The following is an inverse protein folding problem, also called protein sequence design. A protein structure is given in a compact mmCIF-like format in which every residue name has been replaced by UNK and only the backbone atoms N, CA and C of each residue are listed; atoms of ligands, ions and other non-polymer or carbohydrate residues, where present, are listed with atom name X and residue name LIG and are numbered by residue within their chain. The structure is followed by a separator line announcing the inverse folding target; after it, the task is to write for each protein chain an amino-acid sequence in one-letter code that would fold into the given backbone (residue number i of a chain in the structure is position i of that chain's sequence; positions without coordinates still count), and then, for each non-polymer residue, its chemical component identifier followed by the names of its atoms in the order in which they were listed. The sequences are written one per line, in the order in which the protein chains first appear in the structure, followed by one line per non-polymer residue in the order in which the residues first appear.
data_IF_025659102988
#
_entry.id   IF_025659102988
#
_cell.length_a   1.000
_cell.length_b   1.000
_cell.length_c   1.000
_cell.angle_alpha   90.00
_cell.angle_beta   90.00
_cell.angle_gamma   90.00
#
_symmetry.space_group_name_H-M   'P 1'
#
loop_
_entity.id
_entity.type
_entity.pdbx_description
1 polymer ?
#
# COMPACT_ATOMS: atom_id res chain seq x y z
N UNK A 1 -3.39 17.19 -6.37
CA UNK A 1 -2.44 16.53 -5.63
C UNK A 1 -2.37 14.80 -5.89
N UNK A 2 -1.31 14.35 -6.16
CA UNK A 2 -1.30 12.44 -6.49
C UNK A 2 -2.03 12.07 -5.10
N UNK A 3 -2.84 10.86 -5.62
CA UNK A 3 -3.45 10.47 -3.99
C UNK A 3 -2.24 9.31 -3.62
N UNK A 4 -2.51 9.41 -1.86
CA UNK A 4 -1.40 8.53 -1.50
C UNK A 4 -2.11 7.02 -1.50
N UNK A 5 -0.70 6.42 -1.63
CA UNK A 5 -0.71 4.72 -1.80
C UNK A 5 -0.50 4.77 0.32
N UNK A 6 -1.65 3.64 0.67
CA UNK A 6 -1.15 3.12 1.76
C UNK A 6 -0.83 1.71 1.71
N UNK A 7 0.04 0.91 2.16
CA UNK A 7 0.54 -0.40 1.66
C UNK A 7 0.77 -1.31 3.05
N UNK A 8 -0.24 -2.56 3.29
CA UNK A 8 0.40 -3.12 4.47
C UNK A 8 1.52 -4.27 4.22
N UNK A 9 2.23 -4.01 4.48
CA UNK A 9 3.40 -3.90 4.32
C UNK A 9 4.24 -5.66 4.38
N UNK A 10 4.00 -6.33 5.52
CA UNK A 10 3.72 -7.95 6.08
C UNK A 10 2.34 -8.33 4.58
N UNK A 11 1.65 -8.07 4.59
CA UNK A 11 0.48 -8.71 3.60
C UNK A 11 1.41 -8.46 2.04
N UNK A 12 1.95 -7.38 1.95
CA UNK A 12 2.71 -7.21 0.73
C UNK A 12 4.03 -8.03 0.38
N UNK A 13 4.74 -8.34 1.80
CA UNK A 13 5.92 -9.37 1.51
C UNK A 13 5.04 -11.23 1.53
N UNK A 14 4.39 -11.07 2.32
CA UNK A 14 3.83 -12.49 2.35
C UNK A 14 3.23 -12.52 0.74
N UNK A 15 2.65 -11.88 0.05
CA UNK A 15 1.96 -11.84 -1.11
C UNK A 15 2.72 -12.29 -2.03
N UNK A 16 4.34 -11.57 -2.22
CA UNK A 16 5.90 -11.64 -3.18
C UNK A 16 6.17 -13.41 -2.57
N UNK A 17 5.73 -13.90 -1.66
CA UNK A 17 6.41 -15.26 -1.10
C UNK A 17 7.79 -14.38 -0.65
N UNK A 18 7.58 -14.26 0.67
CA UNK A 18 8.67 -13.30 1.36
C UNK A 18 8.63 -13.38 2.48
N UNK A 19 9.69 -13.95 3.58
CA UNK A 19 9.38 -13.87 4.76
C UNK A 19 9.81 -12.41 5.14
N UNK A 20 8.34 -11.76 6.83
CA UNK A 20 9.11 -10.74 7.40
C UNK A 20 10.38 -10.67 7.65
N UNK A 21 11.35 -10.34 7.27
CA UNK A 21 12.85 -9.88 7.68
C UNK A 21 13.08 -8.11 7.51
N UNK A 22 14.21 -8.19 8.27
CA UNK A 22 14.85 -6.88 7.89
C UNK A 22 15.03 -6.72 6.77
N UNK A 23 16.04 -7.72 6.22
CA UNK A 23 15.86 -7.36 4.69
C UNK A 23 15.39 -7.47 3.54
N UNK A 24 14.00 -8.25 3.53
CA UNK A 24 12.71 -8.13 2.88
C UNK A 24 12.22 -6.66 3.24
N UNK A 25 11.85 -6.18 4.33
CA UNK A 25 11.49 -4.96 4.71
C UNK A 25 12.47 -3.79 3.83
N UNK A 26 13.64 -4.13 4.02
CA UNK A 26 14.52 -2.79 3.08
C UNK A 26 14.36 -3.35 1.62
N UNK A 27 14.28 -4.12 0.83
CA UNK A 27 13.59 -4.84 -0.20
C UNK A 27 12.78 -4.02 -0.54
N UNK A 28 11.82 -3.91 -0.25
CA UNK A 28 10.37 -3.30 -0.45
C UNK A 28 10.46 -1.62 -0.31
N UNK A 29 11.00 -1.35 0.68
CA UNK A 29 11.19 0.03 0.53
C UNK A 29 11.90 0.30 -0.57
N UNK A 30 12.86 -0.37 -0.81
CA UNK A 30 13.82 0.15 -1.67
C UNK A 30 12.73 0.38 -3.39
N UNK A 31 12.29 -0.61 -3.48
CA UNK A 31 11.13 -0.90 -4.51
C UNK A 31 10.26 0.09 -4.69
N UNK A 32 9.65 0.28 -3.49
CA UNK A 32 8.27 1.22 -3.16
C UNK A 32 8.77 2.42 -3.49
N UNK A 33 9.89 3.03 -3.18
CA UNK A 33 10.65 4.70 -3.22
C UNK A 33 11.46 4.36 -5.12
N UNK A 34 11.78 3.91 -5.19
CA UNK A 34 11.72 3.79 -6.87
C UNK A 34 10.50 4.05 -7.68
N UNK A 35 9.75 2.75 -7.78
CA UNK A 35 7.77 3.11 -7.87
C UNK A 35 7.79 4.41 -7.99
N UNK A 36 6.99 4.95 -6.71
CA UNK A 36 7.06 6.26 -5.89
C UNK A 36 7.46 7.45 -7.03
N UNK A 37 8.85 7.24 -7.03
CA UNK A 37 9.64 8.56 -7.47
C UNK A 37 9.27 8.52 -9.08
N UNK A 38 9.17 7.24 -10.17
CA UNK A 38 8.91 7.35 -11.21
C UNK A 38 7.71 7.68 -11.40
N UNK A 39 6.34 7.41 -10.63
CA UNK A 39 5.05 7.64 -10.75
C UNK A 39 4.24 8.56 -9.80
N UNK A 40 5.31 9.61 -9.46
CA UNK A 40 5.32 11.13 -8.67
C UNK A 40 4.04 10.76 -7.78
N UNK A 41 4.22 9.33 -6.34
CA UNK A 41 3.12 9.04 -5.84
C UNK A 41 3.71 9.72 -4.81
N UNK A 42 2.85 9.52 -3.33
CA UNK A 42 3.14 9.37 -1.65
C UNK A 42 2.93 7.80 -2.03
N UNK A 43 3.98 7.04 -0.79
CA UNK A 43 3.35 6.03 -0.43
C UNK A 43 3.55 5.80 1.37
N UNK A 44 2.60 5.24 2.05
CA UNK A 44 2.82 5.27 3.31
C UNK A 44 2.76 3.63 3.63
N UNK A 45 3.95 3.14 3.86
CA UNK A 45 4.16 1.91 3.97
C UNK A 45 3.99 1.53 5.55
N UNK A 46 3.04 0.68 6.02
CA UNK A 46 2.55 0.57 7.37
C UNK A 46 3.48 -1.11 7.56
N UNK A 47 4.09 -1.14 9.03
CA UNK A 47 4.79 -2.66 9.42
C UNK A 47 4.06 -3.11 10.56
N UNK A 48 3.89 -4.18 10.93
CA UNK A 48 3.06 -4.26 12.16
C UNK A 48 4.06 -4.42 13.21
N UNK A 49 3.90 -3.76 14.41
CA UNK A 49 5.27 -3.58 15.61
C UNK A 49 4.49 -4.39 16.65
N UNK A 50 3.89 -5.20 16.55
CA UNK A 50 2.86 -5.69 17.27
C UNK A 50 3.46 -6.80 18.85
N UNK A 51 4.73 -7.25 18.14
CA UNK A 51 5.39 -7.90 19.35
C UNK A 51 6.41 -7.61 19.92
N UNK A 52 7.38 -6.80 19.05
CA UNK A 52 8.41 -6.02 19.29
C UNK A 52 8.52 -4.47 19.16
N UNK A 53 7.70 -3.91 18.79
CA UNK A 53 7.13 -2.79 18.92
C UNK A 53 7.32 -1.37 19.91
N UNK A 54 7.46 -0.35 19.73
CA UNK A 54 7.74 0.50 20.59
C UNK A 54 7.01 1.03 21.61
N UNK A 55 6.82 1.47 22.83
CA UNK A 55 5.42 2.07 23.26
C UNK A 55 4.55 3.15 22.46
N UNK A 56 5.00 3.63 21.45
CA UNK A 56 4.65 4.55 20.46
C UNK A 56 4.73 4.07 19.04
N UNK A 57 4.07 4.65 17.86
CA UNK A 57 4.33 4.20 16.67
C UNK A 57 5.56 5.35 16.07
N UNK A 58 6.29 5.06 15.14
CA UNK A 58 7.06 5.35 14.79
C UNK A 58 7.49 5.57 13.43
N UNK A 59 7.37 6.45 12.31
CA UNK A 59 7.97 6.67 10.97
C UNK A 59 9.45 7.06 10.48
N UNK A 60 9.86 6.88 9.55
CA UNK A 60 11.01 6.84 8.91
C UNK A 60 10.24 6.97 7.56
N UNK A 61 11.20 8.57 7.41
CA UNK A 61 11.31 9.04 5.74
C UNK A 61 11.80 8.33 4.58
N UNK A 62 11.41 7.99 3.54
CA UNK A 62 12.15 7.69 2.66
C UNK A 62 12.16 8.35 1.20
N UNK A 63 12.18 9.79 1.14
CA UNK A 63 11.83 9.83 0.33
C UNK A 63 10.49 10.19 0.19
N UNK A 64 9.69 9.61 -1.13
CA UNK A 64 8.19 9.84 -1.28
C UNK A 64 7.88 8.49 -0.35
N UNK A 65 8.21 7.94 -0.21
CA UNK A 65 7.84 6.48 0.94
C UNK A 65 7.72 6.98 2.91
N UNK A 66 6.75 6.98 3.15
CA UNK A 66 7.00 6.97 4.57
C UNK A 66 6.71 5.57 5.01
N UNK A 67 7.43 5.42 5.77
CA UNK A 67 7.34 3.62 6.95
C UNK A 67 7.14 4.44 8.26
N UNK A 68 5.58 3.68 8.60
CA UNK A 68 5.19 3.80 9.85
C UNK A 68 5.19 2.01 10.44
N UNK A 69 6.25 1.57 11.67
CA UNK A 69 5.68 1.04 12.61
C UNK A 69 4.99 1.04 13.67
N UNK A 70 3.58 0.45 13.98
CA UNK A 70 2.75 0.36 14.45
C UNK A 70 3.41 0.21 16.03
N UNK A 71 2.74 0.83 16.98
CA UNK A 71 3.25 0.58 18.39
C UNK A 71 2.51 -0.49 18.80
N UNK A 72 3.41 -0.72 20.11
CA UNK A 72 3.44 -2.41 20.68
C UNK A 72 1.64 -2.27 21.09
N UNK A 73 1.43 -3.94 20.62
CA UNK A 73 -0.15 -3.64 21.10
C UNK A 73 -1.06 -3.22 19.81
N UNK A 74 -0.92 -2.82 18.45
CA UNK A 74 -1.39 -1.97 17.63
C UNK A 74 -1.16 -3.13 16.46
N UNK A 75 -2.20 -3.77 15.52
CA UNK A 75 -1.50 -3.86 14.60
C UNK A 75 -2.20 -3.23 13.15
N UNK A 76 -1.16 -3.95 12.30
CA UNK A 76 -1.33 -2.83 10.92
C UNK A 76 -2.03 -2.36 9.92
N UNK A 77 -3.24 -3.28 10.28
CA UNK A 77 -4.61 -3.20 9.71
C UNK A 77 -5.71 -2.17 10.76
N UNK A 78 -4.97 -2.45 11.71
CA UNK A 78 -5.97 -1.49 12.89
C UNK A 78 -5.34 0.16 12.36
N UNK A 79 -4.15 0.56 12.69
CA UNK A 79 -3.34 1.54 12.02
C UNK A 79 -3.83 1.89 10.41
N UNK A 80 -4.00 1.45 9.59
CA UNK A 80 -4.07 2.08 7.69
C UNK A 80 -5.91 2.05 8.09
N UNK A 81 -6.98 1.07 8.88
CA UNK A 81 -8.08 1.74 9.50
C UNK A 81 -8.41 3.23 9.58
N UNK A 82 -7.91 2.90 10.93
CA UNK A 82 -7.86 4.14 11.43
C UNK A 82 -6.99 5.65 10.61
N UNK A 83 -6.17 5.49 9.71
CA UNK A 83 -5.54 6.14 9.09
C UNK A 83 -6.20 7.34 7.89
N UNK A 84 -7.38 6.16 7.17
CA UNK A 84 -7.69 6.08 6.17
C UNK A 84 -8.52 7.07 6.61
N UNK A 85 -9.50 6.98 7.34
CA UNK A 85 -10.68 7.81 8.40
C UNK A 85 -10.21 9.05 8.42
N UNK A 86 -8.84 9.33 8.06
CA UNK A 86 -8.60 11.25 8.23
C UNK A 86 -8.18 11.31 6.40
N UNK A 87 -8.08 10.20 5.80
CA UNK A 87 -7.48 10.39 4.57
C UNK A 87 -8.04 9.59 3.23
N UNK A 88 -9.65 9.54 3.37
CA UNK A 88 -10.27 9.20 2.94
C UNK A 88 -9.59 8.70 0.95
N UNK A 89 -9.05 10.00 0.61
CA UNK A 89 -8.59 9.90 -1.08
C UNK A 89 -7.85 8.95 -0.92
N UNK A 90 -7.21 8.02 0.15
CA UNK A 90 -5.97 6.94 -0.20
C UNK A 90 -6.48 5.94 -1.04
N UNK A 91 -5.86 5.23 -1.42
CA UNK A 91 -5.57 4.08 -2.02
C UNK A 91 -4.76 2.79 -1.35
N UNK A 92 -5.74 1.75 -0.62
CA UNK A 92 -5.13 0.93 0.12
C UNK A 92 -4.90 -0.37 -0.47
N UNK A 93 -3.57 -0.77 -0.39
CA UNK A 93 -3.24 -2.01 -1.16
C UNK A 93 -3.20 -2.86 0.27
N UNK A 94 -4.02 -3.63 -0.21
CA UNK A 94 -4.03 -5.12 0.97
C UNK A 94 -4.93 -6.92 0.12
N UNK A 95 -4.37 -7.29 0.75
CA UNK A 95 -5.08 -8.46 0.17
C UNK A 95 -6.56 -8.77 1.15
N UNK A 96 -6.18 -8.60 1.98
CA UNK A 96 -6.72 -9.02 3.53
C UNK A 96 -7.98 -8.51 3.35
N UNK A 97 -9.34 -9.15 3.75
CA UNK A 97 -10.63 -8.82 3.43
C UNK A 97 -10.79 -7.72 4.15
N UNK A 98 -10.73 -7.84 5.70
CA UNK A 98 -10.98 -6.90 6.75
C UNK A 98 -10.35 -5.89 6.84
N UNK A 99 -9.47 -5.40 6.34
CA UNK A 99 -8.88 -4.18 6.35
C UNK A 99 -9.32 -3.65 4.83
N UNK A 100 -9.90 -4.65 3.77
CA UNK A 100 -10.53 -3.89 2.21
C UNK A 100 -11.75 -3.27 2.81
N UNK A 101 -12.16 -4.19 3.51
CA UNK A 101 -13.85 -4.25 3.92
C UNK A 101 -13.76 -2.35 4.69
N UNK A 102 -12.62 -2.22 5.59
CA UNK A 102 -12.92 -1.11 6.51
C UNK A 102 -12.42 0.13 6.05
N UNK A 103 -11.62 -0.29 5.07
CA UNK A 103 -11.01 0.79 4.12
C UNK A 103 -12.20 1.57 3.04
N UNK A 104 -13.35 0.62 2.89
CA UNK A 104 -14.00 1.01 1.82
C UNK A 104 -15.33 1.35 2.15
N UNK A 105 -15.20 1.24 3.55
CA UNK A 105 -16.42 2.01 4.85
C UNK A 105 -16.06 3.40 4.91
N UNK A 106 -15.32 3.48 4.72
CA UNK A 106 -14.40 4.67 5.10
C UNK A 106 -14.42 5.82 3.37
N UNK A 107 -14.63 4.91 2.69
CA UNK A 107 -14.44 5.94 1.12
C UNK A 107 -13.13 5.52 0.49
N UNK A 108 -12.61 4.93 1.25
CA UNK A 108 -11.29 4.59 0.37
C UNK A 108 -11.48 3.44 -0.65
N UNK A 109 -10.54 3.69 -1.85
CA UNK A 109 -10.40 2.64 -3.05
C UNK A 109 -9.63 1.71 -2.29
N UNK A 110 -9.49 0.55 -2.89
CA UNK A 110 -8.77 -0.56 -2.51
C UNK A 110 -8.30 -1.69 -3.65
N UNK A 111 -6.89 -1.81 -3.92
CA UNK A 111 -6.25 -2.36 -4.72
C UNK A 111 -5.88 -4.00 -3.76
N UNK A 112 -5.73 -5.03 -4.61
CA UNK A 112 -5.10 -6.26 -4.18
C UNK A 112 -3.60 -6.26 -4.13
N UNK A 113 -3.20 -7.08 -3.24
CA UNK A 113 -1.63 -7.19 -3.01
C UNK A 113 -0.81 -7.37 -4.54
N UNK A 114 -1.91 -8.47 -5.19
CA UNK A 114 -0.80 -8.86 -5.73
C UNK A 114 -1.05 -8.10 -7.42
N UNK A 115 -2.01 -7.91 -7.90
CA UNK A 115 -1.88 -6.87 -8.88
C UNK A 115 -1.36 -5.72 -8.27
N UNK A 116 -1.01 -5.54 -7.15
CA UNK A 116 -0.12 -4.02 -6.86
C UNK A 116 1.40 -4.68 -7.39
N UNK A 117 1.84 -5.28 -6.84
CA UNK A 117 3.16 -6.49 -7.28
C UNK A 117 3.36 -6.44 -8.78
N UNK A 118 2.58 -6.66 -9.66
CA UNK A 118 2.91 -6.74 -10.50
C UNK A 118 2.96 -5.44 -11.64
N UNK A 119 2.35 -3.97 -10.54
CA UNK A 119 2.50 -2.87 -11.35
C UNK A 119 3.87 -2.54 -10.41
N UNK A 120 4.90 -3.04 -9.28
CA UNK A 120 5.70 -2.47 -8.78
C UNK A 120 6.43 -3.08 -10.00
N UNK A 121 6.63 -4.49 -10.54
CA UNK A 121 7.42 -5.20 -11.41
C UNK A 121 7.84 -4.72 -12.77
N UNK A 122 6.69 -3.51 -13.14
CA UNK A 122 7.06 -2.81 -14.09
C UNK A 122 6.30 -3.33 -15.78
N UNK A 123 5.37 -4.57 -14.90
CA UNK A 123 4.87 -5.29 -16.26
C UNK A 123 4.29 -4.44 -17.35
N UNK A 124 4.70 -4.64 -18.92
CA UNK A 124 4.39 -3.47 -19.56
C UNK A 124 3.05 -3.75 -19.79
N UNK A 125 2.44 -5.41 -20.15
CA UNK A 125 1.29 -5.89 -20.33
C UNK A 125 0.42 -5.11 -19.31
N UNK A 126 0.43 -4.74 -18.33
CA UNK A 126 -0.27 -3.81 -17.44
C UNK A 126 -1.17 -2.55 -18.00
N UNK A 127 -0.18 -1.95 -18.58
CA UNK A 127 -1.12 -0.33 -19.62
C UNK A 127 -1.89 -0.77 -20.27
N UNK A 128 -1.63 -1.89 -21.18
CA UNK A 128 -2.52 -2.31 -21.86
C UNK A 128 -3.55 -2.83 -21.57
N UNK A 129 -3.62 -3.34 -20.40
CA UNK A 129 -4.98 -4.09 -19.50
C UNK A 129 -5.67 -3.29 -19.21
N UNK A 130 -4.91 -2.30 -18.41
CA UNK A 130 -5.39 -0.70 -17.63
C UNK A 130 -6.54 -0.01 -18.65
N UNK A 131 -5.93 -0.31 -19.76
CA UNK A 131 -6.73 0.70 -20.94
C UNK A 131 -7.94 -0.01 -21.12
N UNK A 132 -7.69 -1.35 -21.35
CA UNK A 132 -8.86 -2.15 -21.74
C UNK A 132 -9.84 -2.36 -20.70
N UNK A 133 -9.35 -2.57 -19.83
CA UNK A 133 -9.95 -2.51 -18.25
C UNK A 133 -11.11 -1.24 -17.92
N UNK A 134 -10.20 0.14 -17.89
CA UNK A 134 -10.63 0.85 -17.75
C UNK A 134 -12.13 1.38 -18.86
N UNK A 135 -11.83 1.43 -19.85
CA UNK A 135 -13.45 1.58 -20.59
C UNK A 135 -14.25 0.67 -19.93
N UNK A 136 -13.85 -0.81 -19.59
CA UNK A 136 -15.18 -1.86 -19.14
C UNK A 136 -15.89 -1.20 -18.00
N UNK A 137 -14.93 -0.92 -16.84
CA UNK A 137 -15.16 -0.06 -15.35
C UNK A 137 -15.23 0.99 -14.95
N UNK A 138 -14.87 1.67 -16.45
CA UNK A 138 -15.19 3.11 -16.19
C UNK A 138 -14.27 3.86 -15.55
N UNK A 139 -15.18 5.35 -14.63
CA UNK A 139 -14.10 6.06 -13.87
C UNK A 139 -13.09 5.09 -12.86
N UNK A 140 -14.18 4.71 -12.33
CA UNK A 140 -13.39 4.07 -11.15
C UNK A 140 -12.05 3.61 -11.44
N UNK A 141 -12.05 2.45 -12.51
CA UNK A 141 -10.69 2.01 -13.01
C UNK A 141 -10.05 2.84 -13.97
N UNK A 142 -10.58 3.97 -14.42
CA UNK A 142 -9.70 4.61 -14.62
C UNK A 142 -8.52 5.47 -13.89
N UNK A 143 -9.25 5.59 -12.33
CA UNK A 143 -8.56 6.51 -11.68
C UNK A 143 -6.92 5.61 -10.97
N UNK A 144 -7.33 4.48 -10.89
CA UNK A 144 -6.79 2.87 -10.41
C UNK A 144 -5.34 2.90 -11.39
N UNK A 145 -5.84 3.77 -13.20
CA UNK A 145 -4.58 3.44 -13.73
C UNK A 145 -3.19 3.64 -12.99
N UNK A 146 -3.30 5.04 -12.75
CA UNK A 146 -2.46 6.19 -12.44
C UNK A 146 -1.79 5.61 -11.38
N UNK A 147 -1.63 4.17 -10.74
CA UNK A 147 -0.71 4.22 -9.83
C UNK A 147 0.37 3.31 -10.70
#
# INVERSE_FOLDING_TARGET
MPVPVVVDGYNLLFARGEAPAAETRAELVRDLVAWAKLRKRRVVLVFDGWKGGAREARSEAHGPVTVWYTRAGERADAFIVRWVGEHAEAVVVTSDRAVQQGARRRGAAVLDADTFIARLEGEPSSDAEDSAGARARGARAAWLRGL
#
